data_IF_069867815678
#
_entry.id   IF_069867815678
#
_cell.length_a   1.000
_cell.length_b   1.000
_cell.length_c   1.000
_cell.angle_alpha   90.00
_cell.angle_beta   90.00
_cell.angle_gamma   90.00
#
_symmetry.space_group_name_H-M   'P 1'
#
loop_
_entity.id
_entity.type
_entity.pdbx_description
1 polymer ?
#
# COMPACT_ATOMS: atom_id res chain seq x y z
N UNK A 1 28.06 63.32 53.80
CA UNK A 1 27.92 64.07 52.48
C UNK A 1 28.99 63.98 51.92
N UNK A 2 28.18 62.99 50.58
CA UNK A 2 28.50 62.06 49.86
C UNK A 2 28.72 62.98 48.09
N UNK A 3 29.51 63.02 47.85
CA UNK A 3 30.00 64.24 46.67
C UNK A 3 28.89 63.65 45.38
N UNK A 4 28.55 64.62 45.04
CA UNK A 4 27.74 64.77 43.18
C UNK A 4 28.40 64.26 42.34
N UNK A 5 27.87 62.94 41.78
CA UNK A 5 28.70 62.72 40.50
C UNK A 5 28.48 63.12 39.26
N UNK A 6 29.17 63.82 38.43
CA UNK A 6 28.97 64.57 37.12
C UNK A 6 28.59 63.56 35.77
N UNK A 7 27.33 63.65 35.25
CA UNK A 7 26.89 63.41 33.60
C UNK A 7 28.08 63.42 32.50
N UNK A 8 28.46 62.73 32.15
CA UNK A 8 28.83 62.59 30.38
C UNK A 8 27.97 62.83 29.36
N UNK A 9 28.89 63.94 28.32
CA UNK A 9 28.00 64.58 27.24
C UNK A 9 27.24 63.78 26.34
N UNK A 10 26.33 64.60 25.32
CA UNK A 10 25.24 64.12 24.41
C UNK A 10 26.42 64.03 23.22
N UNK A 11 25.64 62.51 22.21
CA UNK A 11 25.38 62.56 20.88
C UNK A 11 26.38 61.81 20.17
N UNK A 12 25.33 60.76 19.64
CA UNK A 12 25.80 60.10 18.55
C UNK A 12 24.66 60.25 17.73
N UNK A 13 24.38 60.57 16.38
CA UNK A 13 23.14 60.25 15.46
C UNK A 13 22.47 59.21 14.23
N UNK A 14 21.54 58.80 14.65
CA UNK A 14 21.07 57.44 13.68
C UNK A 14 21.45 57.47 12.22
N UNK A 15 21.73 56.32 11.59
CA UNK A 15 21.89 56.49 10.47
C UNK A 15 20.36 56.64 9.62
N UNK A 16 20.27 56.70 8.88
CA UNK A 16 19.16 57.35 7.64
C UNK A 16 19.02 55.89 6.95
N UNK A 17 18.00 55.62 7.28
CA UNK A 17 17.60 54.08 6.29
C UNK A 17 16.83 54.53 5.15
N UNK A 18 16.79 55.57 4.53
CA UNK A 18 16.16 55.51 3.31
C UNK A 18 16.14 55.05 1.87
N UNK A 19 17.44 54.56 1.61
CA UNK A 19 17.96 53.75 0.79
C UNK A 19 17.75 52.42 0.27
N UNK A 20 17.01 51.67 0.35
CA UNK A 20 16.82 50.21 -0.04
C UNK A 20 15.81 51.02 -1.21
N UNK A 21 16.37 50.16 -2.59
CA UNK A 21 15.97 49.96 -3.69
C UNK A 21 15.06 48.85 -3.64
N UNK A 22 13.41 49.13 -4.01
CA UNK A 22 12.23 48.52 -4.29
C UNK A 22 12.07 47.52 -4.88
N UNK A 23 13.49 47.16 -5.85
CA UNK A 23 13.44 46.06 -6.28
C UNK A 23 13.01 44.61 -6.25
N UNK A 24 11.25 44.30 -6.10
CA UNK A 24 11.14 43.54 -5.49
C UNK A 24 11.00 42.48 -6.50
N UNK A 25 12.02 41.23 -5.96
CA UNK A 25 12.64 40.25 -6.25
C UNK A 25 10.97 39.60 -6.95
N UNK A 26 10.85 39.14 -8.32
CA UNK A 26 10.06 38.61 -8.77
C UNK A 26 10.50 37.04 -8.40
N UNK A 27 10.26 36.59 -6.98
CA UNK A 27 10.46 34.60 -7.05
C UNK A 27 10.18 34.38 -8.28
N UNK A 28 10.35 33.54 -9.14
CA UNK A 28 9.78 32.77 -9.63
C UNK A 28 8.53 32.16 -8.98
N UNK A 29 7.74 32.23 -9.22
CA UNK A 29 6.34 30.85 -8.60
C UNK A 29 7.07 29.60 -8.52
N UNK A 30 7.78 28.97 -6.93
CA UNK A 30 7.96 27.92 -6.28
C UNK A 30 7.01 27.20 -6.84
N UNK A 31 6.92 26.16 -7.65
CA UNK A 31 5.71 25.28 -7.78
C UNK A 31 5.68 24.50 -6.72
N UNK A 32 4.32 24.63 -6.01
CA UNK A 32 3.87 24.15 -5.33
C UNK A 32 4.11 22.45 -5.12
N UNK A 33 4.77 22.17 -3.98
CA UNK A 33 5.00 20.66 -4.22
C UNK A 33 4.48 19.76 -4.72
N UNK A 34 3.95 19.29 -5.77
CA UNK A 34 3.24 18.30 -6.28
C UNK A 34 2.63 17.28 -5.08
N UNK A 35 1.38 17.33 -4.73
CA UNK A 35 1.63 16.51 -3.62
C UNK A 35 1.15 14.89 -4.35
N UNK A 36 1.76 14.04 -3.70
CA UNK A 36 1.42 12.70 -4.47
C UNK A 36 0.53 11.74 -4.22
N UNK A 37 -0.68 11.85 -5.96
CA UNK A 37 -1.31 11.50 -6.11
C UNK A 37 -1.70 10.52 -6.48
N UNK A 38 -2.54 9.30 -6.04
CA UNK A 38 -3.32 8.03 -6.23
C UNK A 38 -4.33 7.41 -6.80
N UNK A 39 -4.34 6.35 -7.36
CA UNK A 39 -5.65 5.54 -8.14
C UNK A 39 -5.95 4.81 -7.31
N UNK A 40 -6.76 4.58 -6.91
CA UNK A 40 -7.18 2.68 -6.17
C UNK A 40 -8.58 2.29 -7.04
N UNK A 41 -8.07 0.86 -7.95
CA UNK A 41 -9.22 0.75 -8.66
C UNK A 41 -10.24 -0.79 -7.64
N UNK A 42 -11.40 -0.42 -7.93
CA UNK A 42 -12.52 -1.13 -7.49
C UNK A 42 -12.58 -2.34 -8.50
N UNK A 43 -12.68 -3.79 -7.73
CA UNK A 43 -13.11 -5.07 -8.61
C UNK A 43 -14.82 -4.98 -8.29
N UNK A 44 -15.67 -4.39 -9.13
CA UNK A 44 -17.07 -4.73 -9.04
C UNK A 44 -17.13 -6.52 -9.35
N UNK A 45 -16.42 -7.30 -9.35
CA UNK A 45 -16.64 -8.61 -9.93
C UNK A 45 -16.13 -9.39 -8.78
N UNK A 46 -15.35 -8.75 -7.86
CA UNK A 46 -15.00 -9.82 -6.51
C UNK A 46 -16.23 -10.22 -5.85
N UNK A 47 -15.74 -11.13 -4.83
CA UNK A 47 -16.93 -11.76 -3.71
C UNK A 47 -16.68 -10.36 -2.94
N UNK A 48 -17.97 -10.23 -2.82
CA UNK A 48 -18.57 -8.94 -2.06
C UNK A 48 -18.48 -10.06 -0.23
N UNK A 49 -18.19 -11.27 0.19
CA UNK A 49 -17.63 -11.91 1.32
C UNK A 49 -19.35 -11.54 2.09
N UNK A 50 -19.96 -12.03 3.33
CA UNK A 50 -20.91 -12.15 3.87
C UNK A 50 -21.19 -10.73 4.45
N UNK A 51 -20.45 -9.69 4.21
CA UNK A 51 -20.58 -8.53 5.09
C UNK A 51 -21.02 -7.80 4.24
N UNK A 52 -20.73 -7.49 3.13
CA UNK A 52 -20.87 -6.20 1.93
C UNK A 52 -22.28 -6.72 1.08
N UNK A 53 -23.14 -5.92 0.91
CA UNK A 53 -24.15 -5.75 -0.22
C UNK A 53 -23.48 -5.72 -1.43
N UNK A 54 -23.85 -7.37 -2.33
CA UNK A 54 -23.26 -7.25 -3.90
C UNK A 54 -24.12 -5.81 -4.84
N UNK A 55 -24.97 -5.73 -4.59
CA UNK A 55 -25.83 -4.59 -5.12
C UNK A 55 -25.31 -3.35 -5.12
N UNK A 56 -24.78 -3.22 -3.65
CA UNK A 56 -24.00 -2.04 -3.41
C UNK A 56 -22.61 -2.03 -3.79
N UNK A 57 -21.50 -2.83 -3.81
CA UNK A 57 -20.71 -2.78 -4.31
C UNK A 57 -20.64 -3.00 -5.98
N UNK A 58 -21.54 -2.95 -6.44
CA UNK A 58 -21.71 -2.73 -8.40
C UNK A 58 -21.98 -1.76 -8.38
N UNK A 59 -22.58 -0.72 -7.59
CA UNK A 59 -22.67 0.42 -7.92
C UNK A 59 -21.73 1.48 -7.19
N UNK A 60 -20.94 1.30 -7.03
CA UNK A 60 -19.16 2.09 -6.70
C UNK A 60 -19.02 2.45 -7.31
N UNK A 61 -18.01 3.51 -7.56
CA UNK A 61 -17.33 3.64 -8.75
C UNK A 61 -16.42 2.74 -9.18
N UNK A 62 -15.65 3.06 -10.19
CA UNK A 62 -14.47 2.44 -11.27
C UNK A 62 -13.31 2.04 -10.36
N UNK A 63 -13.15 3.49 -9.54
CA UNK A 63 -11.31 3.68 -8.70
C UNK A 63 -11.67 5.08 -8.09
N UNK A 64 -10.96 4.89 -6.94
CA UNK A 64 -10.92 6.52 -6.26
C UNK A 64 -9.59 6.87 -6.72
N UNK A 65 -9.71 8.38 -6.42
CA UNK A 65 -8.75 9.51 -6.98
C UNK A 65 -8.82 9.43 -8.41
N UNK A 66 -7.60 10.79 -8.92
CA UNK A 66 -6.28 11.04 -8.50
C UNK A 66 -6.56 11.28 -7.33
N UNK A 67 -6.31 11.41 -6.09
CA UNK A 67 -6.25 12.01 -4.58
C UNK A 67 -4.67 11.44 -4.03
N UNK A 68 -4.73 12.29 -2.40
CA UNK A 68 -3.81 11.66 -1.36
C UNK A 68 -3.75 10.16 -0.97
N UNK A 69 -2.78 9.86 -0.48
CA UNK A 69 -3.31 8.04 -0.07
C UNK A 69 -4.09 8.00 0.94
N UNK A 70 -4.16 9.13 1.92
CA UNK A 70 -4.98 8.72 2.95
C UNK A 70 -6.69 9.24 2.61
N UNK A 71 -6.82 9.84 1.34
CA UNK A 71 -8.14 10.67 1.01
C UNK A 71 -8.70 8.97 0.41
N UNK A 72 -7.93 8.55 -0.67
CA UNK A 72 -8.40 7.38 -1.59
C UNK A 72 -8.86 6.06 -0.43
N UNK A 73 -7.69 6.16 0.98
CA UNK A 73 -8.00 5.03 1.84
C UNK A 73 -9.63 5.34 2.71
N UNK A 74 -9.57 6.41 2.92
CA UNK A 74 -10.95 6.91 3.88
C UNK A 74 -12.08 6.80 2.96
N UNK A 75 -12.21 6.62 1.46
CA UNK A 75 -12.99 6.51 0.71
C UNK A 75 -13.26 4.90 0.27
N UNK A 76 -12.05 4.18 0.42
CA UNK A 76 -12.53 2.78 0.21
C UNK A 76 -12.92 2.62 1.86
N UNK A 77 -12.45 2.83 2.91
CA UNK A 77 -13.29 2.03 3.91
C UNK A 77 -14.60 3.08 4.22
N UNK A 78 -15.04 3.86 3.79
CA UNK A 78 -16.02 4.61 3.87
C UNK A 78 -17.02 4.05 2.96
N UNK A 79 -16.54 3.05 1.72
CA UNK A 79 -17.60 2.41 0.30
C UNK A 79 -17.66 0.95 1.01
N UNK A 80 -16.45 0.42 2.28
CA UNK A 80 -17.13 -0.84 2.64
C UNK A 80 -18.10 -0.63 3.89
N UNK A 81 -18.29 0.26 4.65
CA UNK A 81 -19.14 0.44 5.43
C UNK A 81 -20.51 0.87 4.76
N UNK A 82 -20.60 1.54 3.82
CA UNK A 82 -21.71 1.90 3.21
C UNK A 82 -22.69 0.93 2.30
N UNK A 83 -21.41 -0.19 2.01
CA UNK A 83 -21.74 -1.22 1.46
C UNK A 83 -22.24 -2.34 2.32
N UNK A 84 -21.99 -2.28 3.34
CA UNK A 84 -22.12 -3.32 4.86
C UNK A 84 -24.23 -3.41 4.59
N UNK A 85 -24.11 -4.97 5.02
CA UNK A 85 -25.34 -5.08 5.46
C UNK A 85 -25.97 -4.39 6.86
N UNK A 86 -24.86 -4.91 7.62
CA UNK A 86 -24.72 -4.67 8.78
C UNK A 86 -23.57 -3.07 9.47
N UNK A 87 -23.84 -2.38 9.21
CA UNK A 87 -22.50 -1.00 9.36
C UNK A 87 -22.16 -1.27 10.84
N UNK A 88 -22.71 -1.64 11.73
CA UNK A 88 -22.04 -1.53 12.97
C UNK A 88 -21.10 -3.11 13.34
N UNK A 89 -21.09 -4.07 12.11
CA UNK A 89 -20.03 -4.84 12.40
C UNK A 89 -19.29 -4.05 11.82
N UNK A 90 -19.02 -4.26 10.23
CA UNK A 90 -18.20 -3.87 9.44
C UNK A 90 -17.60 -2.55 10.45
N UNK A 91 -18.09 -1.71 10.71
CA UNK A 91 -17.41 -0.57 11.39
C UNK A 91 -16.95 -0.47 12.72
N UNK A 92 -17.47 -2.19 13.34
CA UNK A 92 -16.03 -2.48 14.23
C UNK A 92 -14.72 -3.07 14.28
N UNK A 93 -14.85 -3.74 13.06
CA UNK A 93 -13.71 -4.30 12.12
C UNK A 93 -12.45 -2.95 12.06
N UNK A 94 -13.00 -1.88 11.00
CA UNK A 94 -11.92 -1.03 11.19
C UNK A 94 -11.41 -0.69 12.44
N UNK A 95 -9.85 -0.81 12.92
CA UNK A 95 -9.34 -0.33 13.66
C UNK A 95 -9.08 1.29 13.56
N UNK A 96 -9.17 1.74 15.56
CA UNK A 96 -8.93 3.33 15.11
C UNK A 96 -7.65 3.38 15.29
N UNK A 97 -6.93 4.54 14.26
CA UNK A 97 -5.33 4.80 14.17
C UNK A 97 -5.28 5.58 15.62
N UNK A 98 -3.81 5.23 15.92
CA UNK A 98 -3.46 6.41 16.70
C UNK A 98 -2.07 7.08 16.74
N UNK A 99 -2.12 8.53 16.75
CA UNK A 99 -1.13 9.36 16.55
C UNK A 99 -1.44 10.06 15.35
N UNK A 100 -0.64 11.94 15.28
CA UNK A 100 -0.37 12.41 14.18
C UNK A 100 -2.03 12.81 13.48
N UNK A 101 -1.96 13.63 12.41
CA UNK A 101 -2.77 13.94 11.91
C UNK A 101 -4.04 12.83 11.38
N UNK A 102 -5.43 13.10 11.78
CA UNK A 102 -6.51 11.97 11.39
C UNK A 102 -7.41 11.93 10.14
N UNK A 103 -7.97 11.65 9.45
CA UNK A 103 -9.23 11.33 9.11
C UNK A 103 -10.27 10.35 9.34
N UNK A 104 -11.23 11.01 9.01
CA UNK A 104 -12.45 10.05 9.51
C UNK A 104 -13.40 9.67 8.78
N UNK A 105 -13.69 8.36 9.19
CA UNK A 105 -14.87 7.71 8.34
C UNK A 105 -16.28 7.26 9.30
N UNK A 106 -17.59 7.57 9.18
CA UNK A 106 -18.78 7.52 9.89
C UNK A 106 -20.00 6.07 9.53
N UNK A 107 -20.74 6.18 10.10
CA UNK A 107 -20.95 4.84 9.99
C UNK A 107 -22.42 5.08 10.81
N UNK A 108 -23.35 4.50 9.84
CA UNK A 108 -25.13 4.88 11.29
C UNK A 108 -25.71 3.60 11.50
N UNK A 109 -26.01 3.57 13.02
CA UNK A 109 -26.32 2.73 13.34
C UNK A 109 -27.01 2.93 14.82
N UNK A 110 -28.25 2.51 15.06
CA UNK A 110 -29.13 2.57 16.44
C UNK A 110 -29.06 4.04 16.49
N UNK A 111 -29.41 4.79 15.44
CA UNK A 111 -30.29 5.80 15.55
C UNK A 111 -29.24 6.66 15.26
N UNK A 112 -27.73 7.11 15.50
CA UNK A 112 -26.95 7.70 15.70
C UNK A 112 -26.13 7.70 14.57
N UNK A 113 -25.18 8.69 13.99
CA UNK A 113 -23.81 8.44 13.47
C UNK A 113 -22.59 8.62 14.49
N UNK A 114 -21.67 7.28 14.11
CA UNK A 114 -20.47 7.12 14.85
C UNK A 114 -19.69 7.30 13.68
N UNK A 115 -18.50 7.71 14.62
CA UNK A 115 -17.32 8.48 13.93
C UNK A 115 -15.94 7.36 14.29
N UNK A 116 -15.13 7.13 13.37
CA UNK A 116 -13.87 6.55 13.61
C UNK A 116 -12.80 7.03 12.84
N UNK A 117 -11.79 7.19 13.53
CA UNK A 117 -10.16 8.07 12.82
C UNK A 117 -9.63 6.97 12.68
N UNK A 118 -8.81 7.57 10.96
CA UNK A 118 -8.16 6.73 10.21
C UNK A 118 -6.72 7.65 10.65
N UNK A 119 -5.28 7.27 10.64
CA UNK A 119 -4.40 8.21 10.35
C UNK A 119 -4.26 8.53 8.98
N UNK A 120 -3.56 9.32 8.94
CA UNK A 120 -3.44 10.30 7.50
C UNK A 120 -1.64 9.65 7.00
N UNK A 121 -2.17 8.99 5.92
CA UNK A 121 -1.43 8.57 5.25
C UNK A 121 -0.74 9.13 4.15
N UNK A 122 1.04 8.74 3.58
CA UNK A 122 1.62 9.06 2.47
C UNK A 122 1.99 8.19 1.98
N UNK A 123 1.53 6.51 1.96
CA UNK A 123 1.93 5.65 1.21
C UNK A 123 0.88 4.86 0.79
N UNK A 124 1.14 4.29 -0.95
CA UNK A 124 0.11 3.66 -1.39
C UNK A 124 0.34 2.24 -0.68
N UNK A 125 1.78 1.88 -0.69
CA UNK A 125 1.55 0.65 0.35
C UNK A 125 1.53 0.34 1.72
N UNK A 126 1.12 0.91 2.50
CA UNK A 126 0.22 1.31 3.71
C UNK A 126 -1.17 0.85 3.20
N UNK A 127 -1.69 2.20 2.70
CA UNK A 127 -2.71 1.96 1.95
C UNK A 127 -3.37 -0.24 1.65
N UNK A 128 -2.48 -0.27 0.64
CA UNK A 128 -3.06 -1.73 0.21
C UNK A 128 -3.11 -2.59 1.26
N UNK A 129 -2.21 -2.63 2.27
CA UNK A 129 -1.92 -3.20 3.63
C UNK A 129 -3.15 -3.32 4.52
N UNK A 130 -3.51 -2.15 4.39
CA UNK A 130 -4.62 -1.77 5.54
C UNK A 130 -6.00 -2.03 4.80
N UNK A 131 -5.96 -1.63 3.70
CA UNK A 131 -7.33 -2.71 2.98
C UNK A 131 -7.37 -4.14 2.69
N UNK A 132 -6.07 -4.66 2.41
CA UNK A 132 -6.17 -6.01 2.33
C UNK A 132 -6.65 -7.19 3.83
N UNK A 133 -5.80 -6.06 5.02
CA UNK A 133 -5.98 -6.21 6.48
C UNK A 133 -8.04 -6.18 6.64
N UNK A 134 -8.24 -5.30 5.97
CA UNK A 134 -10.04 -5.28 6.64
C UNK A 134 -10.71 -6.53 5.43
N UNK A 135 -10.46 -6.59 4.13
CA UNK A 135 -10.51 -7.17 3.28
C UNK A 135 -11.11 -9.04 3.96
N UNK A 136 -9.78 -9.04 4.15
CA UNK A 136 -9.75 -10.37 4.19
C UNK A 136 -10.69 -10.60 6.02
N UNK A 137 -10.99 -9.71 6.40
CA UNK A 137 -11.49 -9.98 7.62
C UNK A 137 -13.08 -9.88 7.52
N UNK A 138 -13.68 -9.07 6.32
CA UNK A 138 -15.19 -9.01 5.41
C UNK A 138 -15.03 -10.07 4.76
N UNK A 139 -14.30 -11.17 4.42
CA UNK A 139 -14.06 -12.05 3.32
C UNK A 139 -14.44 -11.64 2.11
N UNK A 140 -13.93 -10.64 1.96
CA UNK A 140 -14.26 -9.66 0.49
C UNK A 140 -12.72 -9.66 -0.25
N UNK A 141 -11.71 -10.96 -0.69
CA UNK A 141 -10.53 -10.70 -1.11
C UNK A 141 -11.08 -9.96 -2.34
N UNK A 142 -9.65 -9.24 -3.18
CA UNK A 142 -9.48 -8.84 -4.05
C UNK A 142 -10.38 -7.20 -4.70
N UNK A 143 -11.14 -6.77 -3.56
CA UNK A 143 -11.54 -5.69 -4.36
C UNK A 143 -11.10 -4.71 -4.38
N UNK A 144 -9.83 -4.14 -3.97
CA UNK A 144 -9.43 -2.97 -4.33
C UNK A 144 -8.13 -3.72 -5.08
N UNK A 145 -7.46 -2.48 -6.05
CA UNK A 145 -5.96 -2.89 -6.54
C UNK A 145 -5.28 -1.63 -6.92
N UNK A 146 -4.17 -1.34 -6.94
CA UNK A 146 -3.36 -0.12 -7.56
C UNK A 146 -3.18 0.15 -8.56
N UNK A 147 -3.53 -0.99 -9.80
CA UNK A 147 -3.38 -1.67 -10.75
C UNK A 147 -5.39 -1.79 -11.19
N UNK A 148 -5.42 -0.92 -12.34
CA UNK A 148 -6.80 -1.20 -13.06
C UNK A 148 -7.18 -2.81 -13.43
N UNK A 149 -8.53 -3.00 -13.60
CA UNK A 149 -8.58 -3.99 -13.85
C UNK A 149 -8.99 -4.55 -15.43
N UNK A 150 -8.33 -5.65 -16.01
CA UNK A 150 -8.40 -5.63 -17.16
C UNK A 150 -9.90 -5.98 -17.71
N UNK A 151 -10.62 -5.22 -18.41
CA UNK A 151 -12.07 -5.03 -18.61
C UNK A 151 -12.06 -6.90 -19.67
N UNK A 152 -12.92 -7.78 -18.98
CA UNK A 152 -13.21 -8.10 -19.70
C UNK A 152 -14.32 -8.13 -20.74
N UNK A 153 -13.61 -8.28 -21.86
CA UNK A 153 -14.28 -7.64 -23.13
C UNK A 153 -15.63 -9.35 -23.29
N UNK A 154 -16.69 -9.73 -22.83
CA UNK A 154 -17.72 -10.17 -23.49
C UNK A 154 -17.44 -10.14 -25.03
N UNK A 155 -17.12 -11.28 -25.22
CA UNK A 155 -17.41 -12.12 -26.69
C UNK A 155 -18.98 -11.70 -27.14
N UNK A 156 -19.51 -10.90 -28.30
CA UNK A 156 -20.79 -11.69 -28.49
C UNK A 156 -19.95 -13.38 -29.22
N UNK A 157 -21.55 -14.13 -28.69
CA UNK A 157 -21.22 -15.60 -29.49
C UNK A 157 -21.56 -15.59 -30.61
N UNK A 158 -20.66 -15.64 -31.37
CA UNK A 158 -21.06 -16.22 -32.81
C UNK A 158 -19.34 -17.26 -33.19
N UNK A 159 -19.84 -18.32 -33.63
CA UNK A 159 -19.60 -19.73 -34.32
C UNK A 159 -19.57 -19.30 -35.57
N UNK A 160 -18.27 -19.47 -36.56
CA UNK A 160 -18.79 -20.86 -37.63
C UNK A 160 -17.72 -22.15 -37.23
N UNK A 161 -17.96 -22.95 -37.36
CA UNK A 161 -17.99 -24.14 -37.88
C UNK A 161 -17.47 -24.51 -39.15
N UNK A 162 -16.20 -24.40 -39.18
CA UNK A 162 -15.61 -25.17 -40.64
C UNK A 162 -14.56 -26.46 -40.33
N UNK A 163 -14.41 -28.02 -40.41
CA UNK A 163 -13.62 -28.92 -40.89
C UNK A 163 -12.43 -28.24 -41.26
N UNK A 164 -11.61 -28.67 -41.46
CA UNK A 164 -10.86 -30.19 -41.25
C UNK A 164 -9.19 -30.51 -41.73
N UNK A 165 -8.69 -31.21 -40.93
CA UNK A 165 -7.33 -31.52 -41.15
C UNK A 165 -6.68 -32.17 -39.61
N UNK A 166 -6.58 -33.60 -40.34
CA UNK A 166 -5.43 -34.49 -39.18
C UNK A 166 -4.49 -34.52 -38.92
N UNK A 167 -3.75 -35.17 -38.53
CA UNK A 167 -2.18 -36.26 -38.56
C UNK A 167 -1.08 -35.52 -38.09
N UNK A 168 -0.79 -35.99 -36.97
CA UNK A 168 0.70 -36.18 -36.19
C UNK A 168 1.89 -35.28 -35.96
N UNK A 169 2.20 -35.27 -34.42
CA UNK A 169 3.92 -35.50 -34.48
C UNK A 169 4.57 -34.74 -34.28
N UNK A 170 5.07 -33.91 -33.56
CA UNK A 170 6.20 -34.12 -32.97
C UNK A 170 6.82 -33.16 -31.68
N UNK A 171 7.20 -33.70 -31.07
CA UNK A 171 7.72 -33.18 -29.45
C UNK A 171 8.52 -31.86 -29.53
N UNK A 172 8.08 -30.39 -28.47
CA UNK A 172 8.91 -29.76 -28.11
C UNK A 172 7.96 -29.39 -26.85
N UNK A 173 8.87 -28.75 -25.59
CA UNK A 173 8.70 -28.64 -24.38
C UNK A 173 8.26 -27.43 -24.46
N UNK A 174 7.28 -27.03 -24.85
CA UNK A 174 7.55 -25.00 -23.96
C UNK A 174 7.72 -24.51 -23.07
N UNK A 175 8.88 -24.02 -22.90
CA UNK A 175 9.21 -23.48 -21.76
C UNK A 175 8.26 -22.69 -20.61
N UNK A 176 7.69 -23.47 -19.68
CA UNK A 176 6.88 -22.75 -18.46
C UNK A 176 6.63 -21.25 -18.86
N UNK A 177 5.74 -20.35 -19.25
CA UNK A 177 4.49 -19.50 -18.36
C UNK A 177 3.86 -19.77 -17.04
N UNK A 178 5.33 -20.01 -16.42
CA UNK A 178 4.76 -20.22 -14.14
C UNK A 178 5.67 -18.80 -13.75
N UNK A 179 5.64 -17.83 -14.47
CA UNK A 179 5.49 -16.91 -13.60
C UNK A 179 3.89 -16.41 -12.44
N UNK A 180 4.29 -16.35 -11.07
CA UNK A 180 3.06 -15.96 -10.63
C UNK A 180 2.03 -16.86 -9.99
N UNK A 181 2.38 -18.13 -9.97
CA UNK A 181 1.35 -18.96 -9.32
C UNK A 181 1.56 -18.77 -7.69
N UNK A 182 0.84 -18.30 -6.94
CA UNK A 182 1.07 -18.38 -4.94
C UNK A 182 1.47 -19.95 -4.48
N UNK A 183 2.64 -19.69 -3.40
CA UNK A 183 2.73 -21.10 -3.04
C UNK A 183 1.41 -22.21 -2.32
N UNK A 184 1.37 -23.21 -3.09
CA UNK A 184 0.75 -23.92 -2.54
C UNK A 184 0.53 -24.24 -1.37
N UNK A 185 1.58 -25.07 -0.80
CA UNK A 185 1.67 -25.05 1.02
C UNK A 185 1.62 -23.48 1.67
N UNK A 186 0.38 -23.44 2.52
CA UNK A 186 0.79 -22.44 3.70
C UNK A 186 1.86 -22.50 4.91
N UNK A 187 2.40 -23.87 4.85
CA UNK A 187 3.93 -24.33 5.81
C UNK A 187 5.13 -23.61 5.11
N UNK A 188 5.54 -22.92 5.44
CA UNK A 188 7.03 -22.46 5.12
C UNK A 188 8.03 -23.48 5.12
N UNK A 189 7.76 -24.56 6.02
CA UNK A 189 9.22 -25.45 5.99
C UNK A 189 8.58 -26.44 4.48
N UNK A 190 7.68 -26.66 4.46
CA UNK A 190 7.83 -27.37 3.11
C UNK A 190 7.61 -26.55 1.25
N UNK A 191 8.20 -25.23 1.98
CA UNK A 191 8.09 -24.21 0.41
C UNK A 191 9.75 -24.56 -0.12
N UNK A 192 9.58 -24.24 -1.37
CA UNK A 192 10.58 -24.51 -2.08
C UNK A 192 11.28 -22.81 -2.66
N UNK A 193 12.65 -23.05 -3.09
CA UNK A 193 13.27 -21.42 -3.50
C UNK A 193 12.41 -20.73 -4.29
N UNK A 194 11.73 -21.67 -5.24
CA UNK A 194 10.39 -20.54 -5.86
C UNK A 194 9.27 -19.62 -5.04
N UNK A 195 9.08 -20.49 -4.47
CA UNK A 195 7.71 -19.93 -3.05
C UNK A 195 8.46 -19.04 -2.33
N UNK A 196 9.54 -19.25 -1.81
CA UNK A 196 10.15 -18.16 -1.03
C UNK A 196 10.48 -16.94 -1.74
N UNK A 197 11.41 -17.03 -3.35
CA UNK A 197 11.04 -16.20 -4.03
C UNK A 197 9.61 -15.09 -4.77
N UNK A 198 8.66 -15.82 -4.58
CA UNK A 198 7.34 -15.60 -4.79
C UNK A 198 6.84 -14.81 -3.09
N UNK A 199 7.48 -15.43 -2.01
CA UNK A 199 7.07 -15.02 -0.84
C UNK A 199 7.35 -13.30 -0.61
N UNK A 200 8.93 -13.46 -1.08
CA UNK A 200 9.91 -11.89 -0.73
C UNK A 200 9.19 -10.80 -1.61
N UNK A 201 9.11 -11.29 -3.13
CA UNK A 201 8.48 -10.54 -3.89
C UNK A 201 6.96 -9.76 -3.75
N UNK A 202 6.29 -10.96 -3.04
CA UNK A 202 4.42 -10.31 -2.39
C UNK A 202 4.85 -9.61 -1.42
N UNK A 203 5.70 -9.76 -0.51
CA UNK A 203 5.49 -9.08 0.89
C UNK A 203 5.87 -7.44 1.18
N UNK A 204 7.22 -7.15 0.00
CA UNK A 204 7.44 -5.73 -0.42
C UNK A 204 8.28 -6.08 -1.70
N UNK A 205 7.22 -5.92 -2.39
CA UNK A 205 7.71 -5.71 -4.03
C UNK A 205 8.84 -4.44 -4.37
N UNK A 206 8.04 -3.33 -3.69
CA UNK A 206 9.74 -2.25 -3.84
C UNK A 206 10.46 -2.47 -3.03
N UNK A 207 10.79 -3.13 -2.34
CA UNK A 207 12.19 -3.15 -1.46
C UNK A 207 12.91 -3.68 -0.90
N UNK A 208 12.19 -5.18 -1.67
CA UNK A 208 12.65 -6.73 -1.86
C UNK A 208 12.50 -7.33 -2.93
N UNK A 209 11.92 -6.86 -3.53
CA UNK A 209 11.67 -7.48 -5.34
C UNK A 209 12.94 -6.90 -6.23
N UNK A 210 13.54 -6.34 -6.06
CA UNK A 210 15.40 -6.32 -6.88
C UNK A 210 16.03 -7.15 -6.24
N UNK A 211 15.64 -7.70 -5.24
CA UNK A 211 17.06 -8.80 -4.41
C UNK A 211 16.40 -10.15 -4.44
N UNK A 212 15.25 -10.52 -5.06
CA UNK A 212 15.07 -12.18 -5.43
C UNK A 212 15.54 -12.84 -5.97
N UNK A 213 16.48 -12.57 -7.04
CA UNK A 213 17.73 -13.33 -7.76
C UNK A 213 18.36 -13.96 -6.24
N UNK A 214 19.04 -13.21 -5.17
CA UNK A 214 19.56 -13.20 -4.67
C UNK A 214 19.13 -14.82 -3.97
N UNK A 215 18.21 -15.05 -3.69
CA UNK A 215 17.54 -15.76 -2.86
C UNK A 215 17.57 -17.16 -3.85
N UNK A 216 17.50 -17.08 -5.12
CA UNK A 216 17.74 -18.22 -6.26
C UNK A 216 19.19 -18.50 -5.62
N UNK A 217 19.89 -17.50 -6.28
CA UNK A 217 21.88 -17.81 -6.41
C UNK A 217 22.24 -18.31 -5.55
N UNK A 218 21.43 -17.98 -3.79
CA UNK A 218 22.24 -18.15 -2.78
C UNK A 218 20.86 -20.05 -2.04
N UNK A 219 19.97 -20.25 -3.05
CA UNK A 219 19.10 -21.90 -2.69
C UNK A 219 18.37 -21.48 -1.59
N UNK A 220 17.76 -20.39 -1.07
CA UNK A 220 17.29 -20.58 -0.18
C UNK A 220 16.13 -20.54 -0.16
N UNK A 221 15.33 -22.04 0.47
CA UNK A 221 14.31 -22.94 0.69
C UNK A 221 13.59 -22.33 1.97
N UNK A 222 12.51 -22.67 2.26
CA UNK A 222 12.08 -22.51 3.28
C UNK A 222 11.90 -22.47 4.45
N UNK A 223 12.93 -23.57 4.73
CA UNK A 223 13.77 -24.23 6.02
C UNK A 223 15.02 -22.84 6.21
N UNK A 224 15.87 -22.62 5.45
CA UNK A 224 16.87 -21.71 5.12
C UNK A 224 16.25 -20.48 5.50
N UNK A 225 15.25 -19.65 4.91
CA UNK A 225 14.67 -18.94 4.98
C UNK A 225 13.87 -18.71 6.30
N UNK A 226 13.42 -19.48 7.34
CA UNK A 226 13.15 -19.24 8.64
C UNK A 226 14.65 -19.33 9.65
N UNK A 227 15.21 -19.63 9.33
CA UNK A 227 16.85 -19.48 10.28
C UNK A 227 17.44 -18.45 9.67
N UNK A 228 17.03 -17.68 8.97
CA UNK A 228 17.89 -16.35 8.17
C UNK A 228 17.62 -15.69 9.76
N UNK A 229 19.00 -15.05 9.85
CA UNK A 229 19.38 -13.79 10.74
C UNK A 229 19.52 -12.27 10.28
N UNK A 230 19.38 -11.57 10.55
CA UNK A 230 19.75 -10.36 10.00
C UNK A 230 21.25 -10.06 10.09
N UNK A 231 22.46 -10.73 10.28
CA UNK A 231 23.81 -10.16 10.60
C UNK A 231 23.77 -10.98 8.94
N UNK A 232 23.33 -12.61 9.35
CA UNK A 232 23.01 -13.39 8.02
C UNK A 232 22.74 -12.60 6.63
N UNK A 233 21.62 -12.16 6.78
CA UNK A 233 21.12 -11.16 5.36
C UNK A 233 22.14 -10.72 5.00
N UNK A 234 22.38 -9.43 6.27
CA UNK A 234 23.56 -8.42 5.47
C UNK A 234 25.05 -9.21 5.21
N UNK A 235 25.66 -9.96 5.66
CA UNK A 235 27.06 -10.41 5.37
C UNK A 235 26.55 -10.98 3.90
N UNK A 236 25.89 -12.08 3.69
CA UNK A 236 25.99 -12.98 3.51
C UNK A 236 25.06 -13.20 1.62
N UNK A 237 23.85 -12.30 2.15
CA UNK A 237 23.20 -11.87 0.58
C UNK A 237 23.34 -10.86 0.44
N UNK A 238 24.64 -9.62 1.45
CA UNK A 238 24.84 -8.53 0.49
C UNK A 238 23.11 -7.02 0.60
N UNK A 239 22.66 -7.28 1.41
CA UNK A 239 21.29 -6.74 1.39
C UNK A 239 22.15 -5.38 2.60
N UNK A 240 21.82 -4.18 2.32
CA UNK A 240 21.97 -2.70 2.84
C UNK A 240 20.77 -3.17 4.58
N UNK A 241 20.83 -2.42 4.99
CA UNK A 241 20.47 -2.39 6.68
C UNK A 241 19.18 -2.09 6.37
N UNK A 242 18.08 -1.61 5.56
CA UNK A 242 17.29 -1.17 5.18
C UNK A 242 16.06 -2.25 5.01
N UNK A 243 16.74 -2.86 3.54
CA UNK A 243 15.91 -3.98 3.44
C UNK A 243 16.23 -5.21 4.13
N UNK A 244 17.20 -5.09 4.62
CA UNK A 244 17.15 -6.43 5.63
C UNK A 244 16.53 -6.32 6.77
N UNK A 245 16.37 -5.35 7.12
CA UNK A 245 14.80 -5.31 8.73
C UNK A 245 13.74 -5.16 7.96
N UNK A 246 13.62 -4.91 6.74
CA UNK A 246 12.21 -5.19 6.06
C UNK A 246 12.28 -6.83 6.02
N UNK A 247 13.07 -7.59 5.51
CA UNK A 247 13.32 -8.90 5.32
C UNK A 247 13.01 -9.88 6.66
N UNK A 248 13.46 -9.52 7.57
CA UNK A 248 13.15 -10.09 8.89
C UNK A 248 11.93 -9.66 9.31
N UNK A 249 11.51 -8.75 9.44
CA UNK A 249 9.95 -8.26 10.03
C UNK A 249 9.11 -9.54 8.83
N UNK A 250 9.30 -9.68 8.16
CA UNK A 250 8.40 -10.28 7.10
C UNK A 250 8.78 -12.07 7.81
N UNK A 251 9.67 -12.11 7.51
CA UNK A 251 9.91 -13.19 8.17
C UNK A 251 9.87 -13.89 9.34
N UNK A 252 9.41 -13.05 10.78
CA UNK A 252 9.04 -13.12 11.90
C UNK A 252 7.05 -12.89 11.91
N UNK A 253 6.97 -12.25 11.14
CA UNK A 253 5.38 -12.39 10.55
C UNK A 253 4.97 -13.45 10.48
N UNK A 254 6.15 -14.51 9.23
CA UNK A 254 5.34 -15.02 8.74
C UNK A 254 5.53 -16.34 9.80
N UNK A 255 6.58 -16.38 10.89
CA UNK A 255 6.69 -17.64 11.84
C UNK A 255 5.55 -16.94 12.58
N UNK A 256 4.83 -16.16 12.81
CA UNK A 256 3.66 -15.66 14.26
C UNK A 256 2.23 -16.61 13.26
N UNK A 257 2.36 -16.15 12.20
CA UNK A 257 1.32 -17.28 11.53
C UNK A 257 1.36 -18.54 11.54
N UNK A 258 0.23 -18.94 12.38
CA UNK A 258 0.02 -20.31 13.09
C UNK A 258 0.31 -21.30 11.70
N UNK A 259 0.68 -22.02 11.09
CA UNK A 259 0.28 -23.07 10.10
C UNK A 259 -0.32 -24.00 9.92
#
# INVERSE_FOLDING_TARGET
MTPLALSPPRSTPEPDLSSIPQDAATIPSLAAPQALTVCLYINKQANAGPYLERRKVQQLPEHFGPERPSAVLQQAVQACIDCAHQQKLVFSLVKQGYGGEMVSVSASFDGKQHLRSLPVVNSMGYVLRFLAKLCRSLLCDDLFSHQPFPRGTGTPKDTPETQEGRIESASSPSPDRQDARRPRSRNPSTWSVEDVVWFVKDADPQALGPHVELFRKHEIDGNALLLLKSDMIMKYLGLKLGPALKLCYHIDKLKQAKF
#
